data_IF_959984744571
#
_entry.id   IF_959984744571
#
_cell.length_a   1.000
_cell.length_b   1.000
_cell.length_c   1.000
_cell.angle_alpha   90.00
_cell.angle_beta   90.00
_cell.angle_gamma   90.00
#
_symmetry.space_group_name_H-M   'P 1'
#
loop_
_entity.id
_entity.type
_entity.pdbx_description
1 polymer ?
#
# COMPACT_ATOMS: atom_id res chain seq x y z
N UNK A 1 26.24 0.68 8.83
CA UNK A 1 25.28 -0.08 10.11
C UNK A 1 24.15 -0.30 9.38
N UNK A 2 23.40 -1.68 8.97
CA UNK A 2 22.02 -1.58 8.44
C UNK A 2 21.01 -1.05 8.39
N UNK A 3 20.34 -0.45 7.30
CA UNK A 3 19.50 0.46 7.50
C UNK A 3 18.19 -0.43 7.65
N UNK A 4 17.31 -0.19 8.80
CA UNK A 4 16.07 -1.36 8.63
C UNK A 4 14.62 -0.31 8.74
N UNK A 5 13.94 -0.67 7.92
CA UNK A 5 12.82 -0.06 7.51
C UNK A 5 11.29 -1.05 8.13
N UNK A 6 9.96 -0.30 8.41
CA UNK A 6 9.06 -0.46 9.49
C UNK A 6 7.53 -0.27 8.52
N UNK A 7 7.24 -1.12 8.26
CA UNK A 7 6.03 -1.24 7.27
C UNK A 7 4.82 -1.83 8.05
N UNK A 8 4.03 -0.50 8.38
CA UNK A 8 2.59 -1.00 9.41
C UNK A 8 1.51 -0.46 7.81
N UNK A 9 0.84 -1.91 8.00
CA UNK A 9 -1.02 -2.13 7.69
C UNK A 9 -1.72 -0.97 8.89
N UNK A 10 -2.27 -0.55 8.21
CA UNK A 10 -3.21 0.39 9.13
C UNK A 10 -5.10 0.39 8.59
N UNK A 11 -6.01 0.37 9.53
CA UNK A 11 -7.40 1.04 9.28
C UNK A 11 -8.39 1.21 10.08
N UNK A 12 -8.53 2.62 10.15
CA UNK A 12 -9.24 3.03 11.34
C UNK A 12 -8.75 2.51 12.78
N UNK A 13 -7.61 3.10 12.79
CA UNK A 13 -6.39 3.21 13.86
C UNK A 13 -5.93 4.62 14.37
N UNK A 14 -7.35 5.24 14.22
CA UNK A 14 -6.90 6.76 15.28
C UNK A 14 -6.56 7.25 16.43
N UNK A 15 -6.79 5.54 17.23
CA UNK A 15 -6.69 6.10 18.99
C UNK A 15 -5.04 5.42 18.97
N UNK A 16 -4.95 4.32 18.09
CA UNK A 16 -3.65 3.70 18.25
C UNK A 16 -2.04 3.88 17.49
N UNK A 17 -2.75 4.52 16.06
CA UNK A 17 -1.70 4.71 14.76
C UNK A 17 -0.51 5.88 15.26
N UNK A 18 -0.44 6.51 16.63
CA UNK A 18 0.28 7.08 16.98
C UNK A 18 1.38 6.72 17.94
N UNK A 19 0.71 6.12 18.88
CA UNK A 19 1.67 5.19 20.12
C UNK A 19 2.62 4.44 19.11
N UNK A 20 2.07 3.51 18.59
CA UNK A 20 2.78 2.73 17.00
C UNK A 20 3.48 3.26 16.47
N UNK A 21 3.22 4.51 15.97
CA UNK A 21 4.17 5.55 14.46
C UNK A 21 5.18 5.84 16.22
N UNK A 22 5.04 6.60 17.20
CA UNK A 22 6.16 6.86 18.12
C UNK A 22 7.29 5.52 18.53
N UNK A 23 6.91 4.23 18.91
CA UNK A 23 7.53 3.25 18.89
C UNK A 23 8.70 2.51 18.29
N UNK A 24 8.26 3.80 16.66
CA UNK A 24 8.94 2.78 15.55
C UNK A 24 9.89 4.42 15.11
N UNK A 25 9.89 5.00 15.83
CA UNK A 25 10.72 6.37 15.12
C UNK A 25 12.24 6.18 14.89
N UNK A 26 12.61 4.96 15.87
CA UNK A 26 13.71 4.75 15.80
C UNK A 26 14.53 4.05 13.98
N UNK A 27 13.23 3.72 13.72
CA UNK A 27 13.89 2.87 12.30
C UNK A 27 14.12 4.37 11.22
N UNK A 28 15.01 3.97 10.51
CA UNK A 28 15.43 4.74 9.07
C UNK A 28 14.40 4.95 8.38
N UNK A 29 13.06 4.29 8.22
CA UNK A 29 12.78 4.49 7.12
C UNK A 29 10.60 3.68 8.14
N UNK A 30 9.21 4.74 7.83
CA UNK A 30 8.35 4.29 8.27
C UNK A 30 7.27 4.04 6.82
N UNK A 31 6.92 2.93 6.38
CA UNK A 31 6.06 3.12 5.39
C UNK A 31 4.58 2.58 5.59
N UNK A 32 3.96 3.48 5.57
CA UNK A 32 2.01 3.63 6.19
C UNK A 32 1.41 2.62 4.93
N UNK A 33 0.55 1.50 5.23
CA UNK A 33 -0.55 0.66 4.17
C UNK A 33 -1.53 1.16 4.21
N UNK A 34 -2.83 1.81 3.84
CA UNK A 34 -4.16 2.16 4.48
C UNK A 34 -4.86 2.00 3.91
N UNK A 35 -5.99 1.03 4.43
CA UNK A 35 -6.64 0.13 3.26
C UNK A 35 -8.23 1.42 3.33
N UNK A 36 -7.79 2.70 3.08
CA UNK A 36 -8.66 3.38 3.33
C UNK A 36 -9.51 4.16 4.19
N UNK A 37 -8.83 4.18 5.33
CA UNK A 37 -9.10 4.67 6.69
C UNK A 37 -10.03 6.13 6.06
N UNK A 38 -11.37 6.34 6.66
CA UNK A 38 -12.36 7.14 6.72
C UNK A 38 -11.94 8.45 7.97
N UNK A 39 -11.34 7.97 9.07
CA UNK A 39 -10.65 8.78 10.08
C UNK A 39 -9.89 9.44 10.60
N UNK A 40 -9.43 10.03 10.98
CA UNK A 40 -8.04 10.64 11.37
C UNK A 40 -6.77 10.02 11.35
N UNK A 41 -6.80 8.51 10.79
CA UNK A 41 -6.06 7.68 10.47
C UNK A 41 -4.86 7.80 10.19
N UNK A 42 -4.82 8.31 8.73
CA UNK A 42 -4.27 8.84 7.69
C UNK A 42 -3.24 10.06 8.23
N UNK A 43 -4.21 11.44 8.35
CA UNK A 43 -3.70 12.58 8.58
C UNK A 43 -2.97 12.36 9.95
N UNK A 44 -3.25 11.73 11.10
CA UNK A 44 -1.84 11.37 11.73
C UNK A 44 -0.66 10.51 11.20
N UNK A 45 -0.88 9.37 10.38
CA UNK A 45 0.20 8.66 9.54
C UNK A 45 1.34 9.84 8.78
N UNK A 46 0.63 10.98 8.35
CA UNK A 46 1.11 11.83 7.38
C UNK A 46 2.15 12.94 8.14
N UNK A 47 2.05 13.12 9.77
CA UNK A 47 3.36 13.23 10.18
C UNK A 47 4.50 12.80 11.02
N UNK A 48 4.42 11.64 10.41
CA UNK A 48 5.65 10.76 10.49
C UNK A 48 6.08 10.44 9.41
N UNK A 49 5.14 10.47 8.31
CA UNK A 49 6.01 9.93 7.52
C UNK A 49 5.17 10.30 5.80
N UNK A 50 6.01 10.44 4.82
CA UNK A 50 5.36 10.89 3.69
C UNK A 50 4.57 9.35 2.64
N UNK A 51 5.58 8.18 2.87
CA UNK A 51 5.40 7.45 2.32
C UNK A 51 4.03 6.63 2.84
N UNK A 52 2.80 7.14 2.30
CA UNK A 52 1.58 6.48 2.94
C UNK A 52 0.92 5.59 1.18
N UNK A 53 0.67 4.32 1.11
CA UNK A 53 0.13 3.76 -0.11
C UNK A 53 -1.19 3.21 0.11
N UNK A 54 -2.14 3.23 -0.71
CA UNK A 54 -3.39 3.17 -0.16
C UNK A 54 -4.12 1.64 -0.65
N UNK A 55 -4.17 0.79 -0.24
CA UNK A 55 -4.52 -0.86 -0.41
C UNK A 55 -5.23 -1.19 -1.46
N UNK A 56 -6.45 -0.11 -1.58
CA UNK A 56 -7.47 -0.30 -2.44
C UNK A 56 -6.88 -0.29 -4.25
N UNK A 57 -5.95 0.54 -4.30
CA UNK A 57 -5.21 0.28 -6.09
C UNK A 57 -5.55 -0.85 -6.17
N UNK A 58 -4.53 -1.32 -5.56
CA UNK A 58 -4.49 -2.91 -6.41
C UNK A 58 -5.91 -4.44 -6.55
N UNK A 59 -7.01 -3.91 -5.76
CA UNK A 59 -8.07 -4.31 -5.27
C UNK A 59 -8.84 -3.78 -6.74
N UNK A 60 -9.02 -2.29 -6.51
CA UNK A 60 -9.67 -1.91 -7.23
C UNK A 60 -9.73 -2.00 -8.47
N UNK A 61 -7.79 -2.12 -9.31
CA UNK A 61 -7.82 -2.52 -10.13
C UNK A 61 -8.08 -3.56 -10.78
N UNK A 62 -8.08 -4.96 -9.68
CA UNK A 62 -8.73 -6.05 -9.59
C UNK A 62 -10.07 -5.96 -10.36
N UNK A 63 -10.96 -5.36 -9.68
CA UNK A 63 -12.32 -5.89 -9.79
C UNK A 63 -12.74 -4.49 -10.83
N UNK A 64 -12.06 -3.30 -11.01
CA UNK A 64 -12.38 -2.79 -12.71
C UNK A 64 -12.16 -3.76 -13.41
N UNK A 65 -10.91 -4.11 -14.22
CA UNK A 65 -10.46 -4.91 -15.04
C UNK A 65 -11.38 -6.45 -14.96
N UNK A 66 -11.61 -7.03 -14.00
CA UNK A 66 -12.33 -8.31 -14.00
C UNK A 66 -13.34 -8.01 -14.67
N UNK A 67 -14.41 -7.38 -13.91
CA UNK A 67 -16.09 -6.63 -13.74
C UNK A 67 -16.64 -5.76 -15.09
N UNK A 68 -15.57 -4.71 -14.87
CA UNK A 68 -16.06 -3.40 -15.58
C UNK A 68 -15.60 -3.68 -17.27
N UNK A 69 -14.48 -4.39 -17.36
CA UNK A 69 -13.45 -4.35 -18.73
C UNK A 69 -14.14 -6.06 -18.83
N UNK A 70 -14.94 -6.36 -17.90
CA UNK A 70 -15.38 -8.06 -18.43
C UNK A 70 -14.43 -9.00 -18.78
N UNK A 71 -13.23 -9.03 -18.52
CA UNK A 71 -12.73 -10.08 -18.22
C UNK A 71 -13.37 -11.06 -17.65
N UNK A 72 -14.05 -11.58 -17.00
CA UNK A 72 -14.92 -12.73 -16.62
C UNK A 72 -15.83 -13.42 -18.21
N UNK A 73 -15.87 -12.75 -18.56
CA UNK A 73 -15.81 -12.75 -20.25
C UNK A 73 -15.28 -14.28 -20.62
N UNK A 74 -14.05 -13.53 -20.67
CA UNK A 74 -12.80 -13.81 -21.66
C UNK A 74 -12.41 -16.11 -20.20
N UNK A 75 -13.40 -16.38 -19.27
CA UNK A 75 -13.25 -17.48 -18.48
C UNK A 75 -11.98 -16.95 -17.99
N UNK A 76 -11.22 -18.47 -17.53
CA UNK A 76 -9.77 -18.34 -16.81
C UNK A 76 -8.94 -17.48 -17.07
N UNK A 77 -8.33 -16.85 -18.26
CA UNK A 77 -7.78 -16.41 -18.55
C UNK A 77 -7.89 -14.90 -17.84
N UNK A 78 -9.21 -14.65 -18.76
CA UNK A 78 -9.15 -12.77 -18.38
C UNK A 78 -9.23 -12.90 -16.61
N UNK A 79 -9.51 -13.51 -15.47
CA UNK A 79 -9.09 -14.05 -14.29
C UNK A 79 -7.81 -13.59 -14.47
N UNK A 80 -6.80 -14.62 -14.74
CA UNK A 80 -5.19 -14.74 -14.80
C UNK A 80 -4.98 -13.15 -15.23
N UNK A 81 -5.17 -12.56 -15.79
CA UNK A 81 -4.95 -11.30 -17.18
C UNK A 81 -5.30 -9.83 -15.54
N UNK A 82 -6.29 -10.28 -14.97
CA UNK A 82 -6.63 -9.23 -13.99
C UNK A 82 -6.05 -9.78 -12.48
N UNK A 83 -5.60 -10.68 -12.00
CA UNK A 83 -4.42 -11.16 -10.76
C UNK A 83 -3.14 -10.59 -11.02
N UNK A 84 -2.84 -11.00 -12.63
CA UNK A 84 -1.85 -10.48 -12.92
C UNK A 84 -1.04 -8.72 -12.71
N UNK A 85 -2.29 -8.28 -13.54
CA UNK A 85 -2.11 -6.61 -13.46
C UNK A 85 -2.04 -6.12 -12.09
N UNK A 86 -2.82 -7.09 -11.16
CA UNK A 86 -3.00 -6.12 -9.66
C UNK A 86 -1.72 -6.45 -8.87
N UNK A 87 -1.15 -7.76 -9.42
CA UNK A 87 0.25 -8.05 -8.55
C UNK A 87 1.06 -7.37 -9.20
N UNK A 88 1.07 -6.99 -10.66
CA UNK A 88 1.76 -6.00 -11.53
C UNK A 88 2.10 -4.68 -10.52
N UNK A 89 1.09 -4.19 -10.37
CA UNK A 89 0.78 -2.71 -9.66
C UNK A 89 1.45 -2.85 -8.82
N UNK A 90 0.79 -3.75 -7.66
CA UNK A 90 1.55 -3.75 -6.54
C UNK A 90 2.98 -4.01 -6.39
N UNK A 91 4.33 -5.15 -7.38
CA UNK A 91 5.01 -5.17 -7.47
C UNK A 91 5.87 -3.75 -8.06
N UNK A 92 4.98 -2.79 -8.96
CA UNK A 92 5.59 -1.55 -9.24
C UNK A 92 5.15 -0.66 -8.12
N UNK A 93 4.96 -0.80 -7.41
CA UNK A 93 4.90 0.24 -6.36
C UNK A 93 5.74 -0.20 -4.98
N UNK A 94 5.74 -1.55 -4.69
CA UNK A 94 6.86 -2.26 -4.08
C UNK A 94 8.53 -1.68 -4.57
N UNK A 95 8.87 -1.71 -6.06
CA UNK A 95 9.96 -0.89 -7.13
C UNK A 95 10.01 0.10 -6.87
N UNK A 96 9.06 1.16 -6.85
CA UNK A 96 9.23 2.11 -6.93
C UNK A 96 9.68 2.63 -5.34
N UNK A 97 8.92 2.12 -4.57
CA UNK A 97 9.44 2.11 -2.95
C UNK A 97 10.73 2.24 -3.12
N UNK A 98 11.51 0.45 -3.36
CA UNK A 98 12.81 0.48 -3.65
C UNK A 98 14.14 1.35 -4.90
N UNK A 99 13.21 1.67 -5.59
CA UNK A 99 14.27 3.03 -6.46
C UNK A 99 14.23 4.18 -5.93
N UNK A 100 13.22 4.50 -5.40
CA UNK A 100 13.26 5.89 -4.43
C UNK A 100 14.06 5.75 -3.22
N UNK A 101 15.05 4.32 -2.74
CA UNK A 101 15.88 3.93 -1.87
C UNK A 101 17.10 4.08 -2.59
N UNK A 102 17.42 3.61 -3.73
CA UNK A 102 18.32 4.05 -4.62
C UNK A 102 19.32 5.38 -4.48
N UNK A 103 18.01 6.12 -5.17
CA UNK A 103 18.65 8.22 -5.44
C UNK A 103 18.86 8.48 -4.08
N UNK A 104 18.69 8.02 -2.82
CA UNK A 104 19.43 8.57 -2.09
C UNK A 104 20.32 7.51 -0.60
#
# INVERSE_FOLDING_TARGET
>A
MARISVVIATKEEERNIRDCLESVKWADEIVVVDDESKDRTVEICREYTSNICFLVRPCFVFFRKYFFMAGYRNGFRGFFISVSSALTIFMTYAKLWEMRRKDL
#
